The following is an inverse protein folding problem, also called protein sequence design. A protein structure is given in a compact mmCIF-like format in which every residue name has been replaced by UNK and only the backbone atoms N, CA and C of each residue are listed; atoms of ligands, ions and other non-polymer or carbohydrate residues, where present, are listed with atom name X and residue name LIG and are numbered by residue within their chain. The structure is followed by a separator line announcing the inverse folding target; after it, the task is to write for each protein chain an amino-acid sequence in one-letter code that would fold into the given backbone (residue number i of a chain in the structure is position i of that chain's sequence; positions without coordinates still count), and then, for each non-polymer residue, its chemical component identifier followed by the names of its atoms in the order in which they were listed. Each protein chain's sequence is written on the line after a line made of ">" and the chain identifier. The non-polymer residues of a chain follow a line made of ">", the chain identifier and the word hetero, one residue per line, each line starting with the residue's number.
data_IF_180070497124
#
_entry.id   IF_180070497124
#
_cell.length_a   1.000
_cell.length_b   1.000
_cell.length_c   1.000
_cell.angle_alpha   90.00
_cell.angle_beta   90.00
_cell.angle_gamma   90.00
#
_symmetry.space_group_name_H-M   'P 1'
#
loop_
_entity.id
_entity.type
_entity.pdbx_description
1 polymer ?
#
# COMPACT_ATOMS: atom_id res chain seq x y z
N UNK A 1 -69.52 -48.10 21.32
CA UNK A 1 -67.69 -48.04 21.34
C UNK A 1 -67.33 -46.91 22.15
N UNK A 2 -66.41 -47.13 23.28
CA UNK A 2 -65.61 -46.30 24.18
C UNK A 2 -64.95 -44.86 23.46
N UNK A 3 -65.75 -43.65 23.97
CA UNK A 3 -65.08 -42.28 23.55
C UNK A 3 -64.08 -42.18 23.93
N UNK A 4 -63.30 -42.95 24.58
CA UNK A 4 -61.60 -42.87 25.45
C UNK A 4 -60.80 -43.24 24.42
N UNK A 5 -61.14 -44.41 23.74
CA UNK A 5 -60.25 -44.98 22.64
C UNK A 5 -60.14 -44.12 21.62
N UNK A 6 -61.46 -43.58 21.25
CA UNK A 6 -61.18 -42.24 20.09
C UNK A 6 -60.28 -41.37 20.10
N UNK A 7 -60.26 -41.14 21.60
CA UNK A 7 -59.48 -39.55 22.02
C UNK A 7 -58.46 -40.06 22.00
N UNK A 8 -58.05 -41.28 22.51
CA UNK A 8 -56.32 -41.47 22.69
C UNK A 8 -55.75 -41.94 20.79
N UNK A 9 -56.40 -41.86 20.54
CA UNK A 9 -56.03 -42.51 18.84
C UNK A 9 -56.08 -40.92 18.11
N UNK A 10 -56.66 -40.37 18.07
CA UNK A 10 -56.36 -38.78 17.67
C UNK A 10 -54.99 -38.03 18.15
N UNK A 11 -55.36 -38.28 19.91
CA UNK A 11 -53.59 -37.57 20.50
C UNK A 11 -52.57 -38.51 19.84
N UNK A 12 -52.83 -39.83 19.34
CA UNK A 12 -51.59 -40.05 18.62
C UNK A 12 -51.37 -39.67 17.41
N UNK A 13 -52.80 -40.05 16.76
CA UNK A 13 -52.07 -39.06 14.94
C UNK A 13 -51.34 -37.74 15.56
N UNK A 14 -52.02 -36.66 16.55
CA UNK A 14 -51.47 -35.39 16.54
C UNK A 14 -50.37 -35.53 16.81
N UNK A 15 -50.07 -35.94 17.30
CA UNK A 15 -48.62 -36.48 18.37
C UNK A 15 -47.60 -37.15 16.62
N UNK A 16 -47.87 -37.27 16.21
CA UNK A 16 -47.15 -37.86 14.73
C UNK A 16 -47.18 -36.84 14.25
N UNK A 17 -48.11 -35.96 13.91
CA UNK A 17 -48.12 -35.45 12.60
C UNK A 17 -47.29 -33.83 13.55
N UNK A 18 -47.19 -33.42 14.79
CA UNK A 18 -46.29 -32.68 14.95
C UNK A 18 -44.73 -32.76 15.17
N UNK A 19 -44.33 -34.29 15.64
CA UNK A 19 -43.07 -34.57 15.06
C UNK A 19 -42.93 -34.33 13.62
N UNK A 20 -43.83 -35.05 13.08
CA UNK A 20 -43.33 -34.88 11.31
C UNK A 20 -43.17 -34.00 11.16
N UNK A 21 -43.92 -32.49 11.24
CA UNK A 21 -43.55 -31.24 11.37
C UNK A 21 -42.14 -30.79 11.91
N UNK A 22 -42.19 -31.21 12.70
CA UNK A 22 -40.78 -30.66 13.82
C UNK A 22 -39.56 -30.79 13.01
N UNK A 23 -39.64 -32.52 12.38
CA UNK A 23 -38.36 -32.80 11.87
C UNK A 23 -38.36 -32.00 10.26
N UNK A 24 -39.67 -31.68 9.67
CA UNK A 24 -39.35 -30.96 8.61
C UNK A 24 -39.10 -29.27 9.05
N UNK A 25 -39.44 -28.56 9.71
CA UNK A 25 -38.59 -27.45 10.57
C UNK A 25 -37.50 -27.75 10.37
N UNK A 26 -37.03 -28.73 11.07
CA UNK A 26 -35.39 -28.85 11.83
C UNK A 26 -34.65 -29.34 10.60
N UNK A 27 -34.67 -29.66 9.39
CA UNK A 27 -34.57 -30.19 8.43
C UNK A 27 -34.10 -28.90 7.19
N UNK A 28 -35.47 -28.01 7.46
CA UNK A 28 -35.67 -26.66 7.03
C UNK A 28 -34.50 -25.39 7.49
N UNK A 29 -34.62 -26.03 8.56
CA UNK A 29 -33.57 -25.19 9.34
C UNK A 29 -31.84 -25.71 9.40
N UNK A 30 -31.75 -26.64 9.02
CA UNK A 30 -30.45 -27.16 8.87
C UNK A 30 -30.01 -26.59 7.63
N UNK A 31 -30.81 -27.24 6.19
CA UNK A 31 -30.64 -26.86 5.21
C UNK A 31 -29.65 -25.06 4.98
N UNK A 32 -30.97 -24.22 5.52
CA UNK A 32 -30.66 -22.91 5.24
C UNK A 32 -29.22 -22.55 6.01
N UNK A 33 -29.30 -22.81 7.31
CA UNK A 33 -28.00 -23.03 7.64
C UNK A 33 -26.59 -23.15 7.33
N UNK A 34 -26.40 -24.54 6.51
CA UNK A 34 -25.12 -25.08 5.46
C UNK A 34 -25.42 -23.96 4.23
N UNK A 35 -26.75 -23.52 3.98
CA UNK A 35 -26.74 -22.66 2.64
C UNK A 35 -25.62 -21.13 3.13
N UNK A 36 -26.36 -20.46 4.12
CA UNK A 36 -25.70 -18.91 4.83
C UNK A 36 -24.08 -19.37 5.16
N UNK A 37 -23.90 -20.57 5.36
CA UNK A 37 -22.32 -21.18 5.94
C UNK A 37 -21.50 -20.86 4.54
N UNK A 38 -22.11 -21.55 3.43
CA UNK A 38 -21.15 -21.39 2.55
C UNK A 38 -21.08 -20.60 1.78
N UNK A 39 -22.55 -19.81 1.86
CA UNK A 39 -22.08 -18.06 1.30
C UNK A 39 -21.08 -17.40 2.21
N UNK A 40 -21.13 -17.67 3.55
CA UNK A 40 -20.08 -16.52 4.61
C UNK A 40 -19.00 -17.15 3.72
N UNK A 41 -18.98 -18.45 3.92
CA UNK A 41 -17.26 -18.76 3.80
C UNK A 41 -16.52 -18.41 2.07
N UNK A 42 -17.52 -18.30 1.32
CA UNK A 42 -16.99 -17.89 0.06
C UNK A 42 -16.81 -16.39 -0.04
N UNK A 43 -17.78 -15.79 0.77
CA UNK A 43 -17.17 -14.16 1.02
C UNK A 43 -16.38 -14.14 1.95
N UNK A 44 -15.51 -14.73 2.65
CA UNK A 44 -14.77 -14.80 3.55
C UNK A 44 -13.27 -14.69 2.58
N UNK A 45 -13.34 -16.15 1.50
CA UNK A 45 -12.40 -16.64 0.63
C UNK A 45 -12.00 -15.46 -0.51
N UNK A 46 -12.83 -14.78 -1.31
CA UNK A 46 -13.01 -13.90 -1.86
C UNK A 46 -12.23 -12.24 -1.24
N UNK A 47 -12.41 -12.08 0.14
CA UNK A 47 -11.76 -11.18 0.76
C UNK A 47 -10.69 -11.28 1.15
N UNK A 48 -10.11 -12.76 1.51
CA UNK A 48 -8.73 -12.62 1.77
C UNK A 48 -8.22 -12.75 0.50
N UNK A 49 -8.94 -13.13 -0.72
CA UNK A 49 -8.28 -13.20 -1.91
C UNK A 49 -7.70 -11.89 -2.39
N UNK A 50 -8.92 -10.98 -2.75
CA UNK A 50 -8.40 -9.42 -2.33
C UNK A 50 -7.64 -8.42 -2.20
N UNK A 51 -7.82 -8.94 -0.84
CA UNK A 51 -6.30 -8.81 0.30
C UNK A 51 -4.98 -9.20 -0.03
N UNK A 52 -4.97 -10.06 -0.67
CA UNK A 52 -3.33 -10.72 -1.20
C UNK A 52 -3.28 -9.94 -2.26
N UNK A 53 -4.16 -9.88 -3.19
CA UNK A 53 -4.05 -8.98 -4.42
C UNK A 53 -3.45 -7.48 -3.90
N UNK A 54 -4.69 -6.64 -3.38
CA UNK A 54 -4.03 -5.32 -2.86
C UNK A 54 -2.47 -5.37 -2.77
N UNK A 55 -2.07 -5.81 -1.39
CA UNK A 55 -0.82 -6.04 -1.05
C UNK A 55 0.14 -6.47 -1.78
N UNK A 56 -0.15 -7.44 -2.74
CA UNK A 56 0.90 -7.70 -3.80
C UNK A 56 0.97 -6.32 -4.55
N UNK A 57 -0.10 -5.95 -5.50
CA UNK A 57 -0.09 -4.44 -6.16
C UNK A 57 0.40 -2.95 -5.46
N UNK A 58 0.63 -3.15 -4.02
CA UNK A 58 1.19 -2.61 -2.86
C UNK A 58 2.94 -2.59 -2.97
N UNK A 59 3.37 -4.04 -2.77
CA UNK A 59 4.36 -4.41 -3.25
C UNK A 59 5.60 -4.03 -4.57
N UNK A 60 4.54 -4.59 -5.77
CA UNK A 60 5.19 -4.07 -6.52
C UNK A 60 5.29 -2.91 -6.99
N UNK A 61 4.56 -1.97 -6.84
CA UNK A 61 4.65 -0.46 -6.79
C UNK A 61 5.58 -0.11 -6.07
N UNK A 62 6.02 -0.71 -5.28
CA UNK A 62 7.06 -0.03 -4.04
C UNK A 62 8.19 -0.66 -4.42
N UNK A 63 8.40 -1.94 -5.33
CA UNK A 63 9.84 -2.01 -6.33
C UNK A 63 9.89 -1.42 -7.20
N UNK A 64 8.88 -1.06 -7.64
CA UNK A 64 8.88 0.00 -8.90
C UNK A 64 9.56 1.62 -8.71
N UNK A 65 8.89 1.82 -7.57
CA UNK A 65 9.68 3.35 -7.27
C UNK A 65 11.15 3.08 -6.33
N UNK A 66 11.79 2.02 -5.69
CA UNK A 66 12.77 1.67 -5.72
C UNK A 66 13.70 1.99 -6.71
N UNK A 67 13.25 0.71 -8.01
CA UNK A 67 14.07 0.68 -9.11
C UNK A 67 14.12 2.14 -10.04
N UNK A 68 12.77 3.03 -9.79
CA UNK A 68 13.18 4.19 -10.71
C UNK A 68 14.15 5.20 -9.70
N UNK A 69 14.48 5.15 -8.33
CA UNK A 69 15.15 5.69 -7.81
C UNK A 69 16.82 5.40 -7.92
N UNK A 70 16.86 4.32 -7.98
CA UNK A 70 18.12 3.72 -8.40
C UNK A 70 18.74 4.28 -9.84
N UNK A 71 17.97 4.28 -10.93
CA UNK A 71 18.28 5.01 -11.71
C UNK A 71 18.41 6.71 -11.91
N UNK A 72 17.84 7.20 -11.15
CA UNK A 72 17.96 8.22 -10.84
C UNK A 72 19.38 8.28 -10.09
N UNK A 73 20.05 7.87 -8.81
CA UNK A 73 21.00 8.10 -8.59
C UNK A 73 22.56 7.47 -9.17
N UNK A 74 22.15 6.66 -10.47
CA UNK A 74 22.95 6.70 -11.24
C UNK A 74 23.49 7.31 -12.24
N UNK A 75 22.40 8.11 -13.21
CA UNK A 75 22.34 9.28 -13.28
C UNK A 75 23.00 10.53 -13.04
N UNK A 76 23.49 10.40 -11.22
CA UNK A 76 24.35 11.32 -10.84
C UNK A 76 25.82 10.88 -10.73
N UNK A 77 25.88 9.92 -10.87
CA UNK A 77 27.26 9.47 -10.85
C UNK A 77 28.20 8.51 -11.89
N UNK A 78 27.80 9.16 -12.96
CA UNK A 78 28.94 8.79 -14.30
C UNK A 78 28.96 9.61 -15.20
N UNK A 79 29.17 10.65 -15.28
CA UNK A 79 29.42 11.48 -17.06
C UNK A 79 29.91 12.66 -16.41
N UNK A 80 30.81 12.99 -15.53
CA UNK A 80 32.13 14.24 -15.88
C UNK A 80 32.89 13.55 -14.70
N UNK A 81 33.61 12.25 -14.16
CA UNK A 81 35.04 11.20 -13.92
C UNK A 81 35.50 11.04 -15.01
N UNK A 82 36.61 11.88 -14.89
CA UNK A 82 37.59 13.10 -14.72
C UNK A 82 38.75 12.96 -15.86
N UNK A 83 38.36 14.52 -16.06
CA UNK A 83 39.90 14.88 -17.07
C UNK A 83 41.08 15.20 -15.89
N UNK A 84 40.81 15.05 -14.86
CA UNK A 84 42.06 15.62 -13.39
C UNK A 84 42.19 15.37 -12.54
N UNK A 85 41.34 13.90 -12.59
CA UNK A 85 41.21 12.92 -11.10
C UNK A 85 40.76 13.54 -9.90
N UNK A 86 40.31 15.31 -9.84
CA UNK A 86 40.38 16.03 -8.60
C UNK A 86 39.25 15.88 -8.11
N UNK A 87 38.47 16.02 -6.97
CA UNK A 87 36.91 16.54 -6.43
C UNK A 87 36.65 17.71 -7.37
N UNK A 88 35.08 17.92 -7.39
CA UNK A 88 34.93 18.99 -7.66
C UNK A 88 34.33 19.45 -5.95
N UNK A 89 34.08 20.78 -6.28
CA UNK A 89 34.37 21.93 -4.89
C UNK A 89 32.78 22.95 -5.30
N UNK A 90 31.57 22.86 -4.29
CA UNK A 90 31.03 23.96 -4.28
C UNK A 90 31.13 25.39 -4.03
N UNK A 91 31.06 26.24 -4.80
CA UNK A 91 31.20 27.75 -4.71
C UNK A 91 30.09 28.26 -5.35
N UNK A 92 29.86 29.33 -4.00
CA UNK A 92 29.54 30.67 -4.82
C UNK A 92 29.63 31.93 -5.20
N UNK A 93 29.04 31.85 -6.53
CA UNK A 93 28.90 33.46 -7.60
C UNK A 93 29.37 34.26 -6.50
N UNK A 94 30.19 35.28 -7.11
CA UNK A 94 30.49 36.80 -6.12
C UNK A 94 30.51 37.42 -7.48
N UNK A 95 29.79 37.00 -9.13
CA UNK A 95 29.52 37.99 -10.11
C UNK A 95 28.61 38.91 -10.05
N UNK A 96 28.50 40.67 -10.72
CA UNK A 96 27.51 41.02 -10.65
C UNK A 96 26.32 40.21 -11.20
N UNK A 97 26.79 39.74 -12.37
CA UNK A 97 25.76 39.10 -13.38
C UNK A 97 25.02 37.75 -12.79
N UNK A 98 25.96 37.38 -11.66
CA UNK A 98 24.75 35.77 -10.98
C UNK A 98 25.51 35.84 -9.65
N UNK A 99 24.68 37.03 -8.75
CA UNK A 99 24.62 37.24 -7.49
C UNK A 99 24.14 36.08 -6.44
N UNK A 100 25.25 35.55 -6.06
CA UNK A 100 24.50 34.19 -5.20
C UNK A 100 24.36 32.56 -5.53
N UNK A 101 24.17 32.86 -6.95
CA UNK A 101 24.38 31.30 -7.86
C UNK A 101 25.30 30.43 -6.98
N UNK A 102 24.79 29.46 -6.87
CA UNK A 102 25.89 27.66 -6.52
C UNK A 102 26.54 27.28 -7.87
N UNK A 103 27.62 26.80 -7.93
CA UNK A 103 28.24 26.08 -8.79
C UNK A 103 29.22 24.92 -8.47
N UNK A 104 29.18 24.33 -8.94
CA UNK A 104 30.64 23.15 -8.78
C UNK A 104 32.01 23.82 -10.08
N UNK A 105 32.88 23.32 -9.37
CA UNK A 105 34.52 24.13 -10.21
C UNK A 105 35.59 22.59 -9.48
N UNK A 106 36.38 22.57 -10.30
CA UNK A 106 37.69 21.78 -10.14
C UNK A 106 38.04 22.48 -8.96
N UNK A 107 38.62 21.73 -7.87
CA UNK A 107 39.09 21.93 -6.23
C UNK A 107 40.73 22.81 -7.07
N UNK A 108 41.37 21.56 -7.81
CA UNK A 108 42.62 23.13 -8.04
C UNK A 108 42.91 23.94 -8.65
N UNK A 109 41.72 23.87 -9.74
CA UNK A 109 41.03 25.10 -10.73
C UNK A 109 42.00 25.31 -11.72
N UNK A 110 41.71 26.26 -12.64
CA UNK A 110 42.60 25.90 -14.19
C UNK A 110 43.91 26.49 -14.08
N UNK A 111 44.07 27.73 -13.40
CA UNK A 111 45.68 28.44 -13.37
C UNK A 111 46.13 27.40 -12.23
N UNK A 112 46.16 26.22 -11.78
CA UNK A 112 46.84 25.56 -10.52
C UNK A 112 47.27 24.17 -11.11
N UNK A 113 46.81 24.31 -12.41
CA UNK A 113 46.71 22.68 -13.17
C UNK A 113 45.67 22.22 -13.50
N UNK A 114 44.76 22.07 -12.48
CA UNK A 114 43.55 21.41 -12.71
C UNK A 114 42.83 21.64 -13.70
N UNK A 115 41.74 20.82 -14.02
CA UNK A 115 40.94 21.48 -15.33
C UNK A 115 39.87 22.09 -15.11
N UNK A 116 39.25 22.50 -16.21
CA UNK A 116 38.10 23.94 -16.31
C UNK A 116 36.72 23.93 -16.27
N UNK A 117 36.51 22.31 -15.28
CA UNK A 117 35.00 22.12 -14.50
C UNK A 117 34.61 22.98 -14.26
N UNK A 118 33.08 23.13 -14.95
CA UNK A 118 32.13 23.98 -14.46
C UNK A 118 30.76 23.44 -14.70
N UNK A 119 29.89 23.55 -13.70
CA UNK A 119 28.66 23.35 -13.55
C UNK A 119 27.69 24.11 -12.38
N UNK A 120 26.97 25.16 -12.62
CA UNK A 120 25.73 25.56 -12.31
C UNK A 120 25.00 24.68 -11.18
N UNK A 121 24.45 24.94 -9.83
CA UNK A 121 23.38 24.36 -9.92
C UNK A 121 21.97 24.76 -10.36
N UNK A 122 20.88 24.82 -10.60
CA UNK A 122 19.91 24.98 -10.95
C UNK A 122 19.05 25.11 -9.25
N UNK A 123 18.14 25.95 -9.09
CA UNK A 123 17.85 27.01 -8.19
C UNK A 123 16.61 26.03 -7.63
N UNK A 124 16.03 25.43 -8.31
CA UNK A 124 15.01 24.68 -8.25
C UNK A 124 15.14 22.83 -7.04
N UNK A 125 17.21 22.69 -7.07
CA UNK A 125 17.72 21.93 -6.55
C UNK A 125 17.67 21.59 -5.23
N UNK A 126 17.58 22.70 -4.45
CA UNK A 126 16.98 22.82 -2.73
C UNK A 126 16.00 22.33 -2.53
N UNK A 127 14.91 22.68 -3.29
CA UNK A 127 13.15 22.17 -3.62
C UNK A 127 13.20 20.73 -3.50
N UNK A 128 13.96 20.24 -4.90
CA UNK A 128 14.24 18.57 -5.22
C UNK A 128 14.44 18.22 -3.86
N UNK A 129 15.56 18.46 -3.09
CA UNK A 129 15.86 17.34 -2.15
C UNK A 129 14.52 17.65 -0.76
N UNK A 130 13.94 18.82 -0.60
CA UNK A 130 13.00 18.73 0.70
C UNK A 130 11.78 18.36 0.19
N UNK A 131 11.45 18.33 -0.99
CA UNK A 131 10.35 17.42 -1.40
C UNK A 131 10.45 16.32 -1.34
N UNK A 132 11.39 15.70 -1.67
CA UNK A 132 12.11 14.12 -1.71
C UNK A 132 12.00 13.74 -0.32
N UNK A 133 12.55 14.20 0.81
CA UNK A 133 12.31 14.27 2.37
C UNK A 133 11.10 13.91 3.04
N UNK A 134 10.49 15.51 2.44
CA UNK A 134 9.37 15.55 2.79
C UNK A 134 8.12 14.36 2.36
N UNK A 135 8.21 13.77 1.28
CA UNK A 135 7.44 13.08 0.81
C UNK A 135 8.08 11.72 1.41
N UNK A 136 8.87 11.46 1.30
CA UNK A 136 8.98 9.97 2.07
C UNK A 136 8.76 9.82 3.86
N UNK A 137 8.89 11.15 4.19
CA UNK A 137 8.36 11.81 6.00
C UNK A 137 6.97 11.37 5.91
N UNK A 138 5.99 11.97 4.84
CA UNK A 138 4.62 11.63 4.91
C UNK A 138 4.43 10.28 4.61
N UNK A 139 4.87 9.91 3.50
CA UNK A 139 4.62 8.28 3.22
C UNK A 139 4.74 7.39 4.49
N UNK A 140 5.54 7.49 5.36
CA UNK A 140 6.19 6.62 6.02
C UNK A 140 4.72 6.99 7.59
N UNK A 141 4.77 8.17 7.14
CA UNK A 141 3.54 8.61 8.87
C UNK A 141 2.10 7.92 7.87
N UNK A 142 2.07 8.06 6.78
CA UNK A 142 0.55 7.26 6.22
C UNK A 142 0.44 5.84 6.38
N UNK A 143 1.71 5.32 6.57
CA UNK A 143 2.10 4.00 6.86
C UNK A 143 1.64 3.66 8.34
N UNK A 144 2.23 4.56 8.65
CA UNK A 144 2.25 4.59 10.57
C UNK A 144 0.79 4.86 10.99
N UNK A 145 -0.04 5.57 10.61
CA UNK A 145 -1.10 6.07 11.08
C UNK A 145 -2.40 5.05 11.05
N UNK A 146 -2.51 4.93 12.32
CA UNK A 146 -3.67 4.04 12.76
C UNK A 146 -4.67 3.94 12.30
N UNK A 147 -5.22 5.48 12.23
CA UNK A 147 -6.60 5.85 11.59
C UNK A 147 -6.67 5.75 10.27
N UNK A 148 -5.61 5.86 9.55
CA UNK A 148 -5.23 5.25 7.69
C UNK A 148 -5.77 4.13 7.90
N UNK A 149 -5.28 3.35 8.64
CA UNK A 149 -5.76 1.65 9.10
C UNK A 149 -7.01 1.20 9.27
N UNK A 150 -7.38 2.16 10.13
CA UNK A 150 -9.17 1.99 10.66
C UNK A 150 -9.76 2.23 9.44
N UNK A 151 -9.56 3.48 8.75
CA UNK A 151 -10.31 3.82 7.98
C UNK A 151 -10.36 2.89 6.85
N UNK A 152 -9.00 1.98 6.40
CA UNK A 152 -9.32 1.32 5.32
C UNK A 152 -10.29 0.17 6.34
N UNK A 153 -10.28 -0.84 7.19
CA UNK A 153 -10.91 -1.34 7.76
C UNK A 153 -12.29 -1.31 8.21
N UNK A 154 -12.78 0.08 8.18
CA UNK A 154 -14.20 0.68 8.19
C UNK A 154 -15.06 0.66 6.86
N UNK A 155 -14.40 0.91 5.98
CA UNK A 155 -15.05 1.08 4.36
C UNK A 155 -15.12 0.03 3.71
N UNK A 156 -14.35 -1.08 4.50
CA UNK A 156 -14.50 -2.99 4.22
C UNK A 156 -15.12 -3.80 5.20
N UNK A 157 -16.14 -2.27 5.39
CA UNK A 157 -17.31 -3.29 6.55
C UNK A 157 -18.38 -3.29 6.18
N UNK A 158 -18.99 -2.64 5.41
CA UNK A 158 -19.88 -2.35 4.28
C UNK A 158 -20.47 -3.04 2.78
#
# INVERSE_FOLDING_TARGET
>A
MSSAVESMRQEMQLDMKRKLQEERKQMAANLKRDMDQDLQKKLEEEREHMKGEVEKIFQEKMVALMAGMQQSSQTFKSSYIYLCDNPAVLKTSRTDRNPDKKFYSCAVGKNNGGCSYFKWIPSDFEVSKLQGIAKFEMLKKLRDSKENRDLLMTLYRE
#
